data_IF_343997881080
#
_entry.id   IF_343997881080
#
_cell.length_a   1.000
_cell.length_b   1.000
_cell.length_c   1.000
_cell.angle_alpha   90.00
_cell.angle_beta   90.00
_cell.angle_gamma   90.00
#
_symmetry.space_group_name_H-M   'P 1'
#
loop_
_entity.id
_entity.type
_entity.pdbx_description
1 polymer ?
#
# COMPACT_ATOMS: atom_id res chain seq x y z
N UNK A 1 8.91 1.68 11.52
CA UNK A 1 8.79 2.98 11.89
C UNK A 1 8.45 3.94 10.91
N UNK A 2 7.24 4.28 11.32
CA UNK A 2 6.58 5.01 9.80
C UNK A 2 7.42 4.79 8.45
N UNK A 3 6.36 3.63 8.32
CA UNK A 3 6.89 2.64 7.18
C UNK A 3 8.35 2.27 6.70
N UNK A 4 9.75 2.53 7.74
CA UNK A 4 10.90 1.96 7.84
C UNK A 4 10.83 0.37 8.79
N UNK A 5 11.25 -0.67 8.10
CA UNK A 5 11.88 -1.62 8.93
C UNK A 5 13.11 -1.40 9.52
N UNK A 6 12.99 -1.74 10.79
CA UNK A 6 14.09 -1.76 12.02
C UNK A 6 14.49 -2.57 12.45
N UNK A 7 15.63 -2.90 13.11
CA UNK A 7 16.06 -3.11 14.10
C UNK A 7 16.35 -2.59 15.04
N UNK A 8 15.71 -2.51 16.86
CA UNK A 8 16.46 -2.04 17.63
C UNK A 8 17.19 -3.13 18.63
N UNK A 9 18.10 -2.29 19.14
CA UNK A 9 19.41 -3.20 19.64
C UNK A 9 19.70 -2.56 21.10
N UNK A 10 19.34 -3.25 21.96
CA UNK A 10 20.05 -2.56 23.06
C UNK A 10 19.98 -3.32 24.15
N UNK A 11 20.53 -2.93 25.35
CA UNK A 11 20.72 -3.39 26.61
C UNK A 11 20.00 -2.66 27.97
N UNK A 12 19.61 -3.37 29.22
CA UNK A 12 19.03 -2.68 30.14
C UNK A 12 19.47 -2.56 31.66
N UNK A 13 20.52 -2.33 32.48
CA UNK A 13 20.46 -2.15 33.64
C UNK A 13 19.09 -2.58 34.19
N UNK A 14 19.39 -3.77 34.85
CA UNK A 14 18.21 -4.20 35.95
C UNK A 14 17.90 -3.54 37.40
N UNK A 15 19.12 -2.92 37.97
CA UNK A 15 19.19 -2.44 39.17
C UNK A 15 18.83 -0.87 39.20
N UNK A 16 19.43 -0.43 37.92
CA UNK A 16 19.49 1.26 37.79
C UNK A 16 18.60 1.45 36.79
N UNK A 17 17.77 0.44 35.89
CA UNK A 17 17.05 1.29 35.25
C UNK A 17 16.89 1.90 34.03
N UNK A 18 18.30 1.83 33.76
CA UNK A 18 19.10 2.98 32.43
C UNK A 18 19.75 1.62 31.69
N UNK A 19 19.85 2.37 30.30
CA UNK A 19 20.26 1.59 29.32
C UNK A 19 20.71 2.04 28.21
N UNK A 20 21.23 1.84 26.98
CA UNK A 20 21.67 2.06 25.51
C UNK A 20 20.76 1.21 24.28
N UNK A 21 20.36 1.81 23.67
CA UNK A 21 20.39 1.38 22.59
C UNK A 21 20.23 2.18 20.99
N UNK A 22 20.21 1.63 20.01
CA UNK A 22 20.28 1.89 18.69
C UNK A 22 19.08 1.27 17.92
N UNK A 23 19.03 2.15 16.66
CA UNK A 23 18.45 1.59 15.86
C UNK A 23 19.29 1.20 14.68
N UNK A 24 18.59 -0.09 13.92
CA UNK A 24 19.46 -0.33 12.64
C UNK A 24 18.32 -0.76 11.28
N UNK A 25 18.59 -0.16 10.19
CA UNK A 25 18.14 -0.84 9.40
C UNK A 25 18.46 -1.80 9.10
N UNK A 26 16.99 -2.73 8.92
CA UNK A 26 16.52 -3.97 8.47
C UNK A 26 16.49 -4.04 7.22
N UNK A 27 17.36 -4.78 6.36
CA UNK A 27 17.21 -4.50 4.86
C UNK A 27 16.32 -6.05 4.64
N UNK A 28 16.69 -6.81 5.31
CA UNK A 28 16.07 -8.64 5.38
C UNK A 28 14.73 -8.06 4.58
N UNK A 29 14.21 -7.69 6.12
CA UNK A 29 12.68 -7.26 6.68
C UNK A 29 12.53 -6.16 5.49
N UNK A 30 12.81 -5.14 5.43
CA UNK A 30 12.63 -4.40 4.53
C UNK A 30 12.24 -5.15 2.90
N UNK A 31 13.35 -6.03 2.40
CA UNK A 31 12.73 -6.63 1.37
C UNK A 31 11.89 -7.57 1.24
N UNK A 32 11.35 -8.40 2.19
CA UNK A 32 10.79 -9.12 2.16
C UNK A 32 8.56 -8.08 2.31
N UNK A 33 9.07 -7.41 3.12
CA UNK A 33 7.66 -6.62 3.11
C UNK A 33 7.78 -5.77 1.91
N UNK A 34 8.58 -5.34 0.98
CA UNK A 34 8.72 -4.51 -0.45
C UNK A 34 8.48 -5.62 -1.44
N UNK A 35 8.12 -7.10 -1.24
CA UNK A 35 7.71 -8.12 -1.72
C UNK A 35 6.49 -8.41 -1.63
N UNK A 36 5.69 -8.31 -0.40
CA UNK A 36 4.34 -8.82 -0.15
C UNK A 36 3.88 -6.96 -0.60
N UNK A 37 4.55 -6.23 -0.39
CA UNK A 37 3.58 -5.23 -0.80
C UNK A 37 3.55 -4.53 -2.31
N UNK A 38 4.51 -5.03 -2.96
CA UNK A 38 4.11 -5.46 -4.34
C UNK A 38 3.48 -6.11 -4.89
N UNK A 39 2.93 -7.35 -4.23
CA UNK A 39 2.44 -8.59 -4.67
C UNK A 39 0.88 -8.10 -4.76
N UNK A 40 0.68 -7.48 -3.19
CA UNK A 40 -0.88 -6.86 -3.25
C UNK A 40 -1.01 -5.71 -4.22
N UNK A 41 -0.01 -4.89 -4.42
CA UNK A 41 -0.21 -3.55 -5.29
C UNK A 41 -0.49 -4.74 -6.93
N UNK A 42 -0.27 -5.08 -7.11
CA UNK A 42 -0.40 -6.06 -8.50
C UNK A 42 -1.48 -6.58 -8.87
N UNK A 43 -2.11 -7.46 -7.36
CA UNK A 43 -3.44 -7.72 -7.39
C UNK A 43 -4.53 -6.59 -7.27
N UNK A 44 -4.59 -5.64 -6.49
CA UNK A 44 -5.19 -4.59 -6.75
C UNK A 44 -5.29 -3.95 -8.15
N UNK A 45 -4.21 -3.59 -8.83
CA UNK A 45 -3.73 -3.06 -10.00
C UNK A 45 -4.92 -4.08 -11.25
N UNK A 46 -4.44 -5.39 -10.99
CA UNK A 46 -5.22 -5.76 -12.34
C UNK A 46 -6.67 -6.18 -11.72
N UNK A 47 -7.31 -6.51 -10.53
CA UNK A 47 -8.88 -6.17 -10.34
C UNK A 47 -9.19 -5.13 -10.80
N UNK A 48 -8.46 -3.67 -10.93
CA UNK A 48 -8.79 -2.83 -11.05
C UNK A 48 -8.93 -2.59 -12.92
N UNK A 49 -8.14 -3.08 -13.13
CA UNK A 49 -8.04 -3.39 -14.85
C UNK A 49 -8.91 -4.08 -15.39
N UNK A 50 -9.50 -5.30 -14.47
CA UNK A 50 -10.63 -6.09 -15.06
C UNK A 50 -11.81 -4.93 -15.38
N UNK A 51 -12.45 -4.79 -13.90
CA UNK A 51 -13.56 -3.55 -13.70
C UNK A 51 -13.61 -3.01 -14.72
N UNK A 52 -12.14 -1.95 -15.20
CA UNK A 52 -12.45 -1.08 -16.22
C UNK A 52 -12.75 -1.93 -17.51
N UNK A 53 -12.15 -3.07 -17.89
CA UNK A 53 -12.01 -3.53 -19.01
C UNK A 53 -14.09 -4.30 -19.70
N UNK A 54 -14.00 -4.44 -18.30
CA UNK A 54 -15.57 -5.24 -18.06
C UNK A 54 -16.91 -4.04 -18.22
N UNK A 55 -16.65 -3.04 -17.82
CA UNK A 55 -17.46 -1.72 -17.77
C UNK A 55 -17.31 -0.86 -19.36
N UNK A 56 -16.09 -1.35 -19.78
CA UNK A 56 -15.51 -0.67 -21.26
C UNK A 56 -16.45 -1.61 -22.08
N UNK A 57 -16.43 -3.39 -22.10
CA UNK A 57 -17.37 -3.98 -23.08
C UNK A 57 -18.70 -3.36 -22.94
N UNK A 58 -19.22 -4.02 -21.75
CA UNK A 58 -20.45 -3.24 -21.46
C UNK A 58 -21.20 -2.33 -22.09
N UNK A 59 -20.26 -1.16 -22.11
CA UNK A 59 -20.70 0.21 -22.62
C UNK A 59 -20.24 -0.47 -24.26
N UNK A 60 -19.48 -0.80 -24.72
CA UNK A 60 -19.19 -1.07 -26.17
C UNK A 60 -20.53 -1.51 -26.83
N UNK A 61 -21.12 -3.03 -26.02
CA UNK A 61 -22.15 -3.77 -26.41
C UNK A 61 -23.55 -2.89 -26.33
N UNK A 62 -23.81 -1.99 -25.90
CA UNK A 62 -25.21 -0.99 -25.76
C UNK A 62 -24.58 0.43 -26.37
N UNK A 63 -24.55 0.54 -27.83
CA UNK A 63 -24.41 2.16 -28.26
C UNK A 63 -25.77 2.67 -27.70
N UNK A 64 -26.59 2.71 -27.32
CA UNK A 64 -27.65 3.60 -27.34
C UNK A 64 -28.44 3.37 -25.98
N UNK A 65 -28.89 4.53 -24.92
CA UNK A 65 -29.58 4.92 -23.80
C UNK A 65 -28.29 4.53 -22.22
N UNK A 66 -27.78 5.92 -22.43
CA UNK A 66 -26.36 6.49 -21.06
C UNK A 66 -26.90 7.82 -20.66
N UNK A 67 -27.87 8.44 -21.61
CA UNK A 67 -27.89 9.99 -20.97
C UNK A 67 -28.78 10.08 -19.70
N UNK A 68 -29.85 9.14 -19.29
CA UNK A 68 -31.00 9.44 -18.39
C UNK A 68 -30.69 8.68 -17.07
N UNK A 69 -29.54 7.98 -17.00
CA UNK A 69 -29.36 6.90 -15.98
C UNK A 69 -28.06 7.28 -14.73
N UNK A 70 -27.43 8.60 -15.02
CA UNK A 70 -26.41 9.03 -13.70
C UNK A 70 -26.47 9.61 -13.14
N UNK A 71 -27.88 9.90 -12.83
CA UNK A 71 -28.13 10.66 -11.73
C UNK A 71 -29.33 10.24 -10.54
N UNK A 72 -29.39 8.73 -10.60
CA UNK A 72 -29.89 8.11 -9.24
C UNK A 72 -29.10 6.78 -9.20
N UNK A 73 -27.58 6.62 -9.62
CA UNK A 73 -27.36 5.37 -8.92
C UNK A 73 -25.86 6.08 -8.49
N UNK A 74 -25.26 6.72 -7.80
CA UNK A 74 -24.49 6.70 -7.45
C UNK A 74 -23.77 5.40 -7.42
N UNK A 75 -22.21 4.82 -7.69
CA UNK A 75 -22.10 4.08 -7.47
C UNK A 75 -21.66 3.89 -5.38
N UNK A 76 -22.06 3.21 -4.64
CA UNK A 76 -21.73 3.08 -3.50
C UNK A 76 -20.21 2.73 -3.77
N UNK A 77 -19.50 3.42 -3.42
CA UNK A 77 -17.57 3.94 -3.61
C UNK A 77 -17.31 3.20 -2.37
N UNK A 78 -18.17 2.74 -1.42
CA UNK A 78 -17.91 2.42 -0.09
C UNK A 78 -16.95 0.92 -0.66
N UNK A 79 -15.22 0.70 -0.37
CA UNK A 79 -14.49 0.08 -0.04
C UNK A 79 -13.89 -0.53 -0.81
N UNK A 80 -13.13 -0.23 -1.72
CA UNK A 80 -11.99 -0.11 -2.94
C UNK A 80 -10.83 1.31 -2.11
N UNK A 81 -10.77 1.08 -1.00
CA UNK A 81 -9.19 1.96 -0.44
C UNK A 81 -8.42 1.28 -0.45
N UNK A 82 -7.41 1.35 -1.16
CA UNK A 82 -6.14 1.01 -1.03
C UNK A 82 -5.49 1.70 -0.12
N UNK A 83 -4.07 0.92 0.48
CA UNK A 83 -3.83 1.08 1.52
C UNK A 83 -3.01 1.80 0.85
N UNK A 84 -3.00 3.11 1.79
CA UNK A 84 -1.92 4.13 1.74
C UNK A 84 -0.50 3.84 1.02
N UNK A 85 0.01 4.32 0.31
CA UNK A 85 1.76 3.58 0.11
C UNK A 85 2.51 4.95 0.37
N UNK A 86 2.79 4.06 1.49
CA UNK A 86 4.24 4.93 2.48
C UNK A 86 5.10 5.15 1.76
N UNK A 87 5.27 5.86 0.29
CA UNK A 87 6.28 6.02 -0.04
C UNK A 87 8.08 5.57 0.60
N UNK A 88 8.68 4.94 0.95
CA UNK A 88 10.05 5.02 1.88
C UNK A 88 11.05 5.53 0.43
N UNK A 89 11.55 7.24 0.64
CA UNK A 89 12.49 7.16 0.56
C UNK A 89 13.70 6.95 0.61
N UNK A 90 14.28 6.23 -0.44
CA UNK A 90 15.79 5.68 -0.28
C UNK A 90 16.84 6.80 -0.12
N UNK A 91 16.73 7.69 0.51
CA UNK A 91 18.01 8.69 0.84
C UNK A 91 19.36 7.89 1.00
N UNK A 92 20.21 7.48 0.39
CA UNK A 92 21.39 7.26 0.59
C UNK A 92 22.23 8.81 0.74
N UNK A 93 22.61 8.98 1.94
CA UNK A 93 23.12 10.17 2.89
C UNK A 93 23.51 9.76 4.07
N UNK A 94 24.15 9.11 4.18
CA UNK A 94 25.34 8.85 5.95
C UNK A 94 26.64 8.86 4.89
N UNK A 95 26.98 9.95 4.63
CA UNK A 95 28.31 10.63 5.10
C UNK A 95 28.44 12.01 5.90
#
# INVERSE_FOLDING_TARGET
MNGVCVRWRGWIDLERLDGVGCIEFDEEAALREDAILREQMERYTQRLREYEDNKSRYRLDRPEQDEVRLHAAGPSSASMSMPRPYIRVYSNSCV
#
